data_IF_214903897533
#
_entry.id   IF_214903897533
#
_cell.length_a   1.000
_cell.length_b   1.000
_cell.length_c   1.000
_cell.angle_alpha   90.00
_cell.angle_beta   90.00
_cell.angle_gamma   90.00
#
_symmetry.space_group_name_H-M   'P 1'
#
loop_
_entity.id
_entity.type
_entity.pdbx_description
1 polymer ?
#
# COMPACT_ATOMS: atom_id res chain seq x y z
N UNK A 1 14.45 -7.39 7.27
CA UNK A 1 13.91 -5.82 8.11
C UNK A 1 15.34 -5.00 7.49
N UNK A 2 16.52 -4.68 7.15
CA UNK A 2 17.32 -3.98 6.21
C UNK A 2 17.31 -3.21 5.24
N UNK A 3 16.18 -4.07 4.13
CA UNK A 3 16.07 -3.39 3.06
C UNK A 3 15.32 -2.09 2.76
N UNK A 4 14.19 -2.11 3.45
CA UNK A 4 13.06 -0.91 3.43
C UNK A 4 13.33 -0.18 4.32
N UNK A 5 14.52 -0.18 5.47
CA UNK A 5 15.23 1.30 5.72
C UNK A 5 16.48 1.64 5.07
N UNK A 6 16.85 0.77 4.22
CA UNK A 6 17.67 1.46 3.19
C UNK A 6 16.99 2.10 2.04
N UNK A 7 15.92 1.37 1.47
CA UNK A 7 15.41 2.00 0.36
C UNK A 7 14.52 3.47 0.93
N UNK A 8 14.32 3.56 1.92
CA UNK A 8 13.42 4.62 2.85
C UNK A 8 14.02 4.76 4.11
N UNK A 9 14.88 6.22 4.20
CA UNK A 9 15.52 6.37 4.84
C UNK A 9 14.76 7.47 5.96
N UNK A 10 14.35 7.11 7.14
CA UNK A 10 13.77 8.42 8.50
C UNK A 10 14.10 8.96 8.34
N UNK A 11 15.00 9.52 7.68
CA UNK A 11 15.22 11.25 8.07
C UNK A 11 14.75 11.86 6.89
N UNK A 12 14.06 11.14 5.54
CA UNK A 12 13.36 11.32 4.89
C UNK A 12 11.91 12.02 4.97
N UNK A 13 11.35 13.31 4.33
CA UNK A 13 10.32 13.49 4.37
C UNK A 13 9.09 13.15 3.39
N UNK A 14 8.42 11.95 4.06
CA UNK A 14 7.51 11.25 3.43
C UNK A 14 5.96 11.78 3.52
N UNK A 15 4.90 11.39 3.00
CA UNK A 15 3.66 11.89 2.86
C UNK A 15 2.67 10.61 3.08
N UNK A 16 2.15 10.27 4.13
CA UNK A 16 1.31 9.56 4.13
C UNK A 16 0.08 10.31 4.52
N UNK A 17 -0.87 9.59 3.01
CA UNK A 17 -2.45 9.22 2.76
C UNK A 17 -3.04 8.97 2.97
N UNK A 18 -4.52 8.86 3.39
CA UNK A 18 -5.20 7.34 3.82
C UNK A 18 -6.25 7.84 2.21
N UNK A 19 -6.41 6.97 1.72
CA UNK A 19 -7.57 6.51 0.51
C UNK A 19 -8.53 5.54 0.96
N UNK A 20 -9.81 6.07 0.39
CA UNK A 20 -10.71 5.00 0.63
C UNK A 20 -11.12 4.03 -0.40
N UNK A 21 -10.82 3.19 -0.29
CA UNK A 21 -10.96 2.01 -1.49
C UNK A 21 -12.83 0.92 -1.63
N UNK A 22 -13.67 2.15 -2.02
CA UNK A 22 -14.91 0.88 -1.84
C UNK A 22 -14.61 0.06 -2.91
N UNK A 23 -14.81 -1.22 -2.62
CA UNK A 23 -14.92 -2.67 -3.75
C UNK A 23 -16.37 -2.66 -4.06
N UNK A 24 -15.84 -2.35 -5.60
CA UNK A 24 -17.43 -1.92 -6.31
C UNK A 24 -18.50 -2.86 -6.46
N UNK A 25 -18.28 -4.28 -5.94
CA UNK A 25 -18.90 -5.77 -5.12
C UNK A 25 -19.86 -6.05 -4.13
N UNK A 26 -18.95 -4.87 -3.09
CA UNK A 26 -19.46 -5.24 -1.83
C UNK A 26 -19.12 -4.29 -0.56
N UNK A 27 -19.74 -4.11 0.12
CA UNK A 27 -19.88 -3.34 1.36
C UNK A 27 -18.47 -3.32 2.49
N UNK A 28 -17.47 -4.32 2.13
CA UNK A 28 -16.17 -3.89 2.71
C UNK A 28 -15.21 -3.05 2.03
N UNK A 29 -15.27 -1.93 3.32
CA UNK A 29 -14.40 -0.84 2.75
C UNK A 29 -12.65 -1.69 3.24
N UNK A 30 -11.81 -0.98 2.42
CA UNK A 30 -10.82 -1.56 2.52
C UNK A 30 -9.70 0.18 2.52
N UNK A 31 -8.95 0.29 3.75
CA UNK A 31 -8.39 1.44 3.87
C UNK A 31 -7.24 1.16 3.37
N UNK A 32 -6.78 1.90 2.49
CA UNK A 32 -5.38 2.20 1.81
C UNK A 32 -4.78 3.35 2.05
N UNK A 33 -3.28 3.32 2.76
CA UNK A 33 -2.37 4.40 3.24
C UNK A 33 -1.36 4.65 1.38
N UNK A 34 -1.26 5.50 0.99
CA UNK A 34 -0.38 5.54 0.24
C UNK A 34 0.96 6.65 1.10
N UNK A 35 1.79 5.69 0.52
CA UNK A 35 3.12 6.48 1.02
C UNK A 35 4.11 7.13 -0.11
N UNK A 36 3.82 8.76 -0.17
CA UNK A 36 4.40 9.78 -1.13
C UNK A 36 6.11 9.91 -0.58
N UNK A 37 6.94 10.48 -1.82
CA UNK A 37 7.92 11.03 -1.61
C UNK A 37 7.94 11.96 -2.66
N UNK A 38 8.01 13.24 -2.68
CA UNK A 38 8.14 14.35 -3.51
C UNK A 38 7.06 14.35 -4.51
N UNK A 39 5.92 14.26 -3.83
CA UNK A 39 4.18 13.98 -4.64
C UNK A 39 4.51 12.59 -5.39
N UNK A 40 5.59 11.70 -5.35
CA UNK A 40 5.56 10.67 -6.17
C UNK A 40 4.73 9.20 -5.39
N UNK A 41 4.15 8.16 -5.55
CA UNK A 41 3.71 7.16 -5.10
C UNK A 41 4.77 6.63 -5.06
N UNK A 42 5.61 5.79 -3.74
CA UNK A 42 6.41 4.77 -3.73
C UNK A 42 5.72 3.63 -3.18
N UNK A 43 4.99 3.36 -2.43
CA UNK A 43 4.24 2.07 -1.87
C UNK A 43 3.01 2.52 -1.15
N UNK A 44 1.89 1.68 -0.60
CA UNK A 44 0.86 1.65 -0.68
C UNK A 44 0.88 0.20 0.34
N UNK A 45 -0.07 1.21 1.33
CA UNK A 45 -0.42 -0.32 2.27
C UNK A 45 -1.44 -0.44 2.42
N UNK A 46 -2.19 -1.48 2.49
CA UNK A 46 -3.63 -2.06 2.53
C UNK A 46 -4.03 -2.81 3.33
N UNK A 47 -4.81 -2.09 4.29
CA UNK A 47 -5.74 -3.32 6.03
C UNK A 47 -6.96 -3.37 5.13
N UNK A 48 -6.48 -4.77 5.36
CA UNK A 48 -7.38 -5.51 5.43
C UNK A 48 -8.02 -6.44 6.94
N UNK A 49 -9.40 -7.14 6.42
CA UNK A 49 -10.06 -7.98 7.67
C UNK A 49 -9.24 -8.68 7.90
N UNK A 50 -9.16 -9.35 9.04
CA UNK A 50 -8.32 -10.74 9.58
C UNK A 50 -8.64 -11.86 8.26
N UNK A 51 -10.00 -11.81 8.17
CA UNK A 51 -10.18 -13.20 7.15
C UNK A 51 -9.89 -13.15 5.46
N UNK A 52 -9.29 -11.98 5.76
CA UNK A 52 -8.51 -12.07 4.17
C UNK A 52 -7.07 -12.19 4.57
N UNK A 53 -6.43 -13.08 5.88
CA UNK A 53 -5.45 -13.61 5.95
C UNK A 53 -4.86 -14.29 4.92
N UNK A 54 -5.62 -15.55 4.52
CA UNK A 54 -5.34 -16.53 3.70
C UNK A 54 -5.10 -16.23 2.30
N UNK A 55 -5.56 -14.88 1.80
CA UNK A 55 -5.25 -14.29 0.64
C UNK A 55 -3.77 -13.34 0.37
N UNK A 56 -2.55 -13.73 1.25
CA UNK A 56 -1.72 -12.61 1.28
C UNK A 56 -1.32 -12.68 0.03
N UNK A 57 -1.13 -11.46 -0.59
CA UNK A 57 -0.53 -11.52 -1.59
C UNK A 57 0.78 -11.49 -2.09
N UNK A 58 1.40 -12.08 -3.10
CA UNK A 58 2.08 -12.25 -3.30
C UNK A 58 3.08 -10.90 -3.81
N UNK A 59 4.60 -10.52 -3.35
CA UNK A 59 5.52 -10.06 -3.85
C UNK A 59 5.48 -9.00 -5.35
N UNK A 60 5.10 -10.46 -6.36
CA UNK A 60 4.77 -10.04 -7.80
C UNK A 60 3.05 -9.12 -7.88
N UNK A 61 2.54 -9.41 -7.40
CA UNK A 61 0.95 -9.61 -7.53
C UNK A 61 0.82 -7.96 -7.09
N UNK A 62 1.82 -7.74 -5.93
CA UNK A 62 1.51 -6.40 -5.24
C UNK A 62 2.46 -5.53 -6.39
N UNK A 63 3.90 -5.96 -6.77
CA UNK A 63 4.23 -5.35 -7.52
C UNK A 63 3.29 -4.84 -8.93
N UNK A 64 2.60 -5.52 -9.44
CA UNK A 64 1.88 -5.40 -10.67
C UNK A 64 0.42 -4.03 -10.15
N UNK A 65 0.32 -4.42 -8.86
CA UNK A 65 -1.20 -3.38 -8.30
C UNK A 65 -0.47 -2.33 -8.50
N UNK A 66 1.20 -2.09 -8.06
CA UNK A 66 1.47 -0.79 -7.39
C UNK A 66 1.57 -0.41 -9.31
N UNK A 67 1.89 -1.28 -10.66
CA UNK A 67 1.95 -0.68 -11.78
C UNK A 67 1.21 -0.21 -12.35
N UNK A 68 -0.40 -0.92 -12.29
CA UNK A 68 -1.32 -0.92 -12.82
C UNK A 68 -2.32 0.62 -11.45
N UNK A 69 -1.91 0.99 -10.72
CA UNK A 69 -2.51 1.71 -10.00
C UNK A 69 -1.88 3.38 -9.99
N UNK A 70 -0.65 3.72 -10.37
CA UNK A 70 0.34 4.57 -10.60
C UNK A 70 1.93 4.05 -11.38
#
# INVERSE_FOLDING_TARGET
SALLGYLFPVDKRYIVVPQYKRLKKSVNFTTVFVVRHKRKPIFFIEVKPLGYLEYASTRSAADEQMRARY
#
